data_IF_422160156447
#
_entry.id   IF_422160156447
#
_cell.length_a   1.000
_cell.length_b   1.000
_cell.length_c   1.000
_cell.angle_alpha   90.00
_cell.angle_beta   90.00
_cell.angle_gamma   90.00
#
_symmetry.space_group_name_H-M   'P 1'
#
loop_
_entity.id
_entity.type
_entity.pdbx_description
1 polymer ?
#
# COMPACT_ATOMS: atom_id res chain seq x y z
N UNK A 1 18.66 22.71 16.68
CA UNK A 1 19.06 21.17 15.56
C UNK A 1 17.73 20.74 15.27
N UNK A 2 17.02 20.42 14.98
CA UNK A 2 15.54 19.64 14.82
C UNK A 2 14.65 20.86 13.92
N UNK A 3 14.92 21.90 13.31
CA UNK A 3 14.71 22.56 12.52
C UNK A 3 14.17 22.37 11.07
N UNK A 4 15.69 22.34 10.61
CA UNK A 4 16.30 21.37 9.13
C UNK A 4 14.97 19.88 9.07
N UNK A 5 15.41 19.01 9.95
CA UNK A 5 14.77 17.56 10.32
C UNK A 5 13.20 18.21 10.02
N UNK A 6 12.35 19.09 10.66
CA UNK A 6 10.95 18.92 10.47
C UNK A 6 10.78 19.70 8.94
N UNK A 7 11.54 20.37 8.67
CA UNK A 7 10.98 21.33 7.19
C UNK A 7 11.38 20.37 5.91
N UNK A 8 12.27 19.25 6.85
CA UNK A 8 12.43 18.36 5.35
C UNK A 8 11.84 16.93 5.66
N UNK A 9 10.87 16.60 4.60
CA UNK A 9 10.49 15.24 4.88
C UNK A 9 11.16 14.13 4.97
N UNK A 10 11.96 13.63 4.18
CA UNK A 10 12.43 12.35 3.35
C UNK A 10 13.76 12.60 5.02
N UNK A 11 14.30 13.71 5.68
CA UNK A 11 15.33 13.75 6.37
C UNK A 11 14.28 12.83 7.97
N UNK A 12 12.93 13.41 7.99
CA UNK A 12 11.37 12.82 9.07
C UNK A 12 11.75 11.71 8.95
N UNK A 13 11.11 11.00 7.43
CA UNK A 13 11.09 10.05 7.50
C UNK A 13 12.23 8.94 7.72
N UNK A 14 13.23 9.72 7.12
CA UNK A 14 15.00 8.46 7.83
C UNK A 14 14.82 8.37 8.77
N UNK A 15 14.33 8.90 9.73
CA UNK A 15 14.32 9.05 11.06
C UNK A 15 12.94 8.21 12.08
N UNK A 16 12.19 7.91 11.37
CA UNK A 16 11.07 7.21 11.90
C UNK A 16 12.06 6.08 11.71
N UNK A 17 11.25 4.73 13.29
CA UNK A 17 11.26 3.36 13.31
C UNK A 17 10.16 2.31 12.42
N UNK A 18 10.06 1.43 12.20
CA UNK A 18 9.25 0.43 12.08
C UNK A 18 9.43 -0.74 12.37
N UNK A 19 9.14 -1.49 12.85
CA UNK A 19 9.30 -3.45 12.70
C UNK A 19 8.66 -4.42 11.60
N UNK A 20 10.18 -4.62 10.78
CA UNK A 20 10.20 -5.24 9.60
C UNK A 20 9.40 -7.02 10.04
N UNK A 21 9.45 -7.48 9.32
CA UNK A 21 8.19 -8.91 9.04
C UNK A 21 9.17 -9.90 9.94
N UNK A 22 10.32 -9.80 10.39
CA UNK A 22 10.68 -10.38 11.89
C UNK A 22 10.73 -9.74 12.68
N UNK A 23 10.32 -9.23 12.80
CA UNK A 23 9.89 -8.28 14.26
C UNK A 23 11.12 -7.37 14.14
N UNK A 24 12.03 -6.67 13.69
CA UNK A 24 13.68 -6.06 14.20
C UNK A 24 12.72 -4.71 13.41
N UNK A 25 13.55 -3.16 13.95
CA UNK A 25 13.02 -2.45 14.15
C UNK A 25 14.34 -1.58 13.04
N UNK A 26 13.53 -1.17 12.36
CA UNK A 26 14.33 -0.60 10.76
C UNK A 26 14.28 0.69 10.65
N UNK A 27 14.98 1.73 10.18
CA UNK A 27 14.85 2.66 9.58
C UNK A 27 14.45 2.85 8.06
N UNK A 28 14.11 3.95 7.60
CA UNK A 28 13.86 4.13 6.26
C UNK A 28 15.17 4.51 5.21
N UNK A 29 16.56 4.03 5.16
CA UNK A 29 17.78 4.48 5.07
C UNK A 29 17.45 4.37 3.76
N UNK A 30 16.86 3.30 2.97
CA UNK A 30 16.95 2.78 1.80
C UNK A 30 15.80 2.37 1.50
N UNK A 31 14.35 3.53 1.05
CA UNK A 31 13.08 3.58 0.14
C UNK A 31 13.33 2.90 -0.92
N UNK A 32 12.69 1.86 -1.59
CA UNK A 32 11.99 1.51 -2.41
C UNK A 32 11.69 1.96 -3.45
N UNK A 33 11.87 2.06 -4.75
CA UNK A 33 11.48 3.17 -6.01
C UNK A 33 9.80 3.39 -5.84
N UNK A 34 9.10 2.39 -5.71
CA UNK A 34 7.51 2.36 -5.02
C UNK A 34 7.08 2.99 -4.92
N UNK A 35 8.07 2.79 -3.26
CA UNK A 35 7.60 4.11 -1.92
C UNK A 35 7.98 5.33 -2.44
N UNK A 36 9.00 5.39 -3.41
CA UNK A 36 9.83 6.79 -3.94
C UNK A 36 8.56 7.57 -4.97
N UNK A 37 8.06 6.70 -5.38
CA UNK A 37 6.99 6.98 -6.86
C UNK A 37 5.65 7.18 -5.27
N UNK A 38 5.19 6.66 -4.35
CA UNK A 38 4.06 7.06 -3.86
C UNK A 38 4.60 8.31 -3.15
N UNK A 39 5.22 8.26 -2.69
CA UNK A 39 5.82 9.64 -1.86
C UNK A 39 5.86 10.91 -2.93
N UNK A 40 6.48 10.80 -3.77
CA UNK A 40 6.31 11.60 -4.74
C UNK A 40 4.98 12.07 -5.20
N UNK A 41 4.62 11.19 -5.65
CA UNK A 41 2.97 11.70 -6.38
C UNK A 41 1.74 12.20 -4.60
N UNK A 42 1.92 11.69 -3.59
CA UNK A 42 1.75 12.49 -2.79
C UNK A 42 2.22 13.42 -2.24
N UNK A 43 3.21 14.36 -2.97
CA UNK A 43 3.75 15.89 -3.08
C UNK A 43 3.22 16.55 -3.77
N UNK A 44 3.04 15.88 -4.82
CA UNK A 44 1.98 16.80 -5.85
C UNK A 44 0.89 17.38 -5.84
N UNK A 45 0.71 18.60 -5.68
CA UNK A 45 -0.51 19.41 -5.70
C UNK A 45 -1.63 19.46 -6.52
N UNK A 46 -1.05 18.64 -7.91
CA UNK A 46 -2.40 18.41 -8.60
C UNK A 46 -2.71 17.16 -8.24
N UNK A 47 -2.09 16.33 -7.90
CA UNK A 47 -2.25 14.63 -7.26
C UNK A 47 -2.91 15.10 -6.53
N UNK A 48 -4.76 14.34 -6.55
CA UNK A 48 -5.61 14.04 -5.62
C UNK A 48 -6.06 12.99 -5.45
N UNK A 49 -6.01 11.81 -6.32
CA UNK A 49 -6.00 10.53 -6.25
C UNK A 49 -4.93 9.77 -6.76
N UNK A 50 -4.60 8.70 -5.48
CA UNK A 50 -3.43 7.73 -6.09
C UNK A 50 -4.19 6.63 -5.85
N UNK A 51 -4.12 5.60 -6.69
CA UNK A 51 -4.46 4.55 -7.38
C UNK A 51 -2.75 2.92 -7.03
N UNK A 52 -2.94 2.27 -6.16
CA UNK A 52 -1.76 1.48 -6.02
C UNK A 52 -2.07 0.14 -5.76
N UNK A 53 -1.12 -0.20 -7.36
CA UNK A 53 -1.58 -1.88 -7.71
C UNK A 53 -0.32 -2.15 -7.14
N UNK A 54 -0.42 -3.62 -5.72
CA UNK A 54 0.89 -3.85 -5.68
C UNK A 54 1.19 -5.51 -5.01
N UNK A 55 2.38 -5.71 -5.19
CA UNK A 55 2.39 -6.91 -4.68
C UNK A 55 2.38 -7.15 -2.97
N UNK A 56 2.33 -8.39 -2.13
CA UNK A 56 2.14 -8.50 -0.79
C UNK A 56 3.73 -8.11 -0.40
N UNK A 57 3.93 -7.13 0.76
CA UNK A 57 4.92 -6.96 1.67
C UNK A 57 5.74 -6.47 0.97
N UNK A 58 5.77 -5.31 -0.02
CA UNK A 58 6.86 -4.15 -0.30
C UNK A 58 6.66 -2.91 0.36
N UNK A 59 5.99 -3.26 1.26
CA UNK A 59 6.12 -1.61 2.28
C UNK A 59 5.33 -0.32 1.77
N UNK A 60 4.99 -0.69 1.22
CA UNK A 60 3.80 1.00 0.67
C UNK A 60 3.15 0.91 1.40
N UNK A 61 2.38 0.39 2.29
CA UNK A 61 1.47 0.79 3.50
C UNK A 61 2.42 1.33 4.76
N UNK A 62 3.39 1.15 4.85
CA UNK A 62 4.26 1.48 5.78
C UNK A 62 4.95 2.87 5.44
N UNK A 63 5.31 2.88 4.00
CA UNK A 63 5.71 4.58 3.57
C UNK A 63 4.37 5.00 3.65
N UNK A 64 3.71 4.95 3.23
CA UNK A 64 2.28 5.47 3.56
C UNK A 64 1.98 6.14 4.86
N UNK A 65 2.18 5.02 5.65
CA UNK A 65 2.02 5.85 6.99
C UNK A 65 3.01 6.78 7.51
N UNK A 66 4.12 6.68 7.08
CA UNK A 66 5.04 7.30 7.52
C UNK A 66 4.97 9.01 6.68
N UNK A 67 4.45 8.79 5.95
CA UNK A 67 4.39 10.29 5.23
C UNK A 67 3.14 11.12 5.77
N UNK A 68 2.13 10.10 6.43
CA UNK A 68 0.70 10.33 6.58
C UNK A 68 1.36 11.38 8.26
N UNK A 69 2.22 10.86 8.92
CA UNK A 69 2.70 10.89 10.22
C UNK A 69 3.72 12.08 10.03
N UNK A 70 4.34 12.26 8.81
CA UNK A 70 5.17 13.50 8.80
C UNK A 70 4.20 14.53 8.99
N UNK A 71 3.18 14.58 7.53
CA UNK A 71 1.84 15.73 7.65
C UNK A 71 1.28 16.11 9.40
N UNK A 72 0.74 15.05 9.58
CA UNK A 72 0.19 15.02 10.81
C UNK A 72 1.24 15.97 11.65
N UNK A 73 2.67 15.69 12.17
CA UNK A 73 3.34 16.04 12.98
C UNK A 73 4.23 17.46 12.40
N UNK A 74 3.85 17.83 11.27
CA UNK A 74 4.41 18.85 10.77
C UNK A 74 3.42 19.63 10.47
N UNK A 75 2.28 19.08 10.87
CA UNK A 75 0.71 20.62 10.41
C UNK A 75 0.89 21.73 11.44
N UNK A 76 0.30 22.84 10.35
CA UNK A 76 0.48 24.21 11.07
C UNK A 76 -1.13 24.33 11.47
N UNK A 77 -2.00 24.04 11.05
CA UNK A 77 -3.41 23.88 10.55
C UNK A 77 -3.81 22.38 11.57
N UNK A 78 -4.73 22.23 12.01
CA UNK A 78 -5.63 20.73 11.90
C UNK A 78 -5.51 20.04 10.23
N UNK A 79 -5.27 19.17 10.53
CA UNK A 79 -5.41 18.34 9.10
C UNK A 79 -6.15 16.70 9.74
N UNK A 80 -6.63 15.93 9.33
CA UNK A 80 -7.64 15.10 9.52
C UNK A 80 -7.56 14.03 8.52
N UNK A 81 -7.03 12.53 9.09
CA UNK A 81 -6.42 11.85 8.00
C UNK A 81 -7.18 10.61 8.90
N UNK A 82 -8.54 9.45 7.60
CA UNK A 82 -8.29 8.55 8.10
C UNK A 82 -8.19 7.08 7.13
N UNK A 83 -8.09 6.62 7.98
CA UNK A 83 -7.27 5.44 7.38
C UNK A 83 -8.11 4.01 7.41
N UNK A 84 -8.66 3.27 6.37
CA UNK A 84 -9.98 2.18 6.37
C UNK A 84 -9.42 1.46 5.85
N UNK A 85 -9.17 0.28 6.70
CA UNK A 85 -8.97 -1.07 6.23
C UNK A 85 -9.89 -2.36 6.11
N UNK A 86 -9.35 -3.44 5.49
CA UNK A 86 -10.51 -4.21 5.42
C UNK A 86 -10.83 -4.90 6.76
N UNK A 87 -9.60 -5.34 8.02
CA UNK A 87 -10.07 -6.15 8.81
C UNK A 87 -9.42 -5.90 10.20
N UNK A 88 -10.09 -6.02 11.17
CA UNK A 88 -9.38 -5.15 12.59
C UNK A 88 -8.05 -5.32 12.78
N UNK A 89 -7.66 -7.08 11.68
CA UNK A 89 -6.12 -7.07 12.44
C UNK A 89 -5.22 -6.09 11.16
N UNK A 90 -5.36 -5.54 10.11
CA UNK A 90 -5.07 -4.96 9.39
C UNK A 90 -5.06 -3.44 9.86
N UNK A 91 -6.19 -2.74 10.43
CA UNK A 91 -6.71 -1.58 11.33
C UNK A 91 -5.23 -1.50 12.30
N UNK A 92 -5.39 -2.75 13.18
CA UNK A 92 -4.48 -2.68 14.40
C UNK A 92 -3.30 -2.58 14.05
N UNK A 93 -2.55 -3.29 12.94
CA UNK A 93 -1.43 -3.71 12.62
C UNK A 93 -1.11 -2.06 12.24
N UNK A 94 -1.76 -1.34 11.29
CA UNK A 94 -1.78 0.05 10.83
C UNK A 94 -1.33 1.12 11.80
N UNK A 95 -2.26 1.04 12.84
CA UNK A 95 -1.95 2.16 13.78
C UNK A 95 -1.23 1.43 14.80
N UNK A 96 -0.53 0.66 15.04
CA UNK A 96 1.16 -0.17 15.79
C UNK A 96 2.01 0.45 14.82
N UNK A 97 2.34 1.22 13.72
CA UNK A 97 2.59 2.03 13.36
C UNK A 97 2.98 3.01 13.60
N UNK A 98 1.97 4.00 13.52
CA UNK A 98 1.59 5.44 13.99
C UNK A 98 2.26 5.41 15.46
N UNK A 99 2.03 3.88 16.22
CA UNK A 99 2.48 4.14 17.61
C UNK A 99 4.27 3.89 17.76
N UNK A 100 4.99 2.79 17.16
CA UNK A 100 6.27 2.74 17.03
C UNK A 100 6.98 3.96 16.51
N UNK A 101 6.15 4.87 15.07
CA UNK A 101 6.62 6.15 14.77
C UNK A 101 6.98 7.10 16.12
N UNK A 102 6.29 7.01 17.00
CA UNK A 102 5.93 8.35 17.67
C UNK A 102 6.96 7.79 19.02
N UNK A 103 6.73 6.30 19.45
CA UNK A 103 7.35 5.78 20.42
C UNK A 103 8.92 6.25 20.31
N UNK A 104 9.44 5.62 18.87
CA UNK A 104 10.79 5.71 18.65
C UNK A 104 11.22 7.48 18.13
N UNK A 105 10.43 8.13 18.74
CA UNK A 105 10.97 9.59 18.09
C UNK A 105 11.62 10.31 19.15
N UNK A 106 12.92 10.90 18.98
CA UNK A 106 13.86 11.64 20.42
C UNK A 106 12.65 12.44 20.89
N UNK A 107 13.08 12.52 22.43
CA UNK A 107 12.10 12.99 23.27
C UNK A 107 11.54 15.03 22.73
N UNK A 108 13.13 15.43 22.40
CA UNK A 108 13.52 16.90 21.90
C UNK A 108 12.29 16.99 20.55
N UNK A 109 11.60 16.10 19.82
CA UNK A 109 11.03 16.06 18.92
C UNK A 109 9.69 16.14 19.17
N UNK A 110 8.96 15.03 19.93
CA UNK A 110 8.16 14.87 20.93
C UNK A 110 7.49 15.85 21.67
N UNK A 111 8.17 16.54 22.10
CA UNK A 111 8.15 18.41 23.04
C UNK A 111 7.53 19.24 21.90
N UNK A 112 8.48 19.19 20.42
CA UNK A 112 7.75 19.86 19.45
C UNK A 112 6.52 20.32 19.00
N UNK A 113 5.43 18.69 19.28
CA UNK A 113 4.52 18.36 19.11
C UNK A 113 3.88 17.04 19.50
N UNK A 114 3.35 17.20 20.60
CA UNK A 114 2.85 16.20 21.83
C UNK A 114 1.60 15.18 21.17
N UNK A 115 1.66 14.42 20.95
CA UNK A 115 0.36 13.63 20.26
C UNK A 115 -0.37 12.67 21.53
N UNK A 116 -1.88 12.78 21.62
CA UNK A 116 -2.18 11.84 22.49
C UNK A 116 -2.67 10.46 21.71
N UNK A 117 -2.33 9.60 22.25
CA UNK A 117 -2.52 8.12 21.85
C UNK A 117 -3.48 7.58 22.32
N UNK A 118 -4.78 7.13 21.80
CA UNK A 118 -6.34 6.93 22.23
C UNK A 118 -5.98 4.94 21.63
N UNK A 119 -6.00 4.10 21.91
CA UNK A 119 -5.58 2.52 21.78
C UNK A 119 -6.80 2.18 21.96
N UNK A 120 -8.19 2.51 22.41
CA UNK A 120 -9.83 2.02 21.96
C UNK A 120 -9.86 2.11 20.56
N UNK A 121 -10.13 3.40 20.29
CA UNK A 121 -10.38 4.28 19.46
C UNK A 121 -9.40 4.37 18.40
N UNK A 122 -8.28 3.75 18.87
CA UNK A 122 -7.07 3.67 17.30
C UNK A 122 -6.98 5.35 16.95
N UNK A 123 -6.83 6.30 17.44
CA UNK A 123 -6.47 7.51 17.13
C UNK A 123 -5.17 8.23 17.77
N UNK A 124 -4.28 8.94 16.86
CA UNK A 124 -3.98 9.95 17.58
C UNK A 124 -3.74 11.61 16.96
N UNK A 125 -4.09 12.29 18.05
CA UNK A 125 -3.92 13.44 18.16
C UNK A 125 -2.84 14.68 18.33
N UNK A 126 -2.56 15.52 17.56
CA UNK A 126 -1.62 16.34 18.12
C UNK A 126 -2.32 17.16 19.02
N UNK A 127 -1.91 17.64 20.56
CA UNK A 127 -2.01 18.35 21.20
C UNK A 127 -1.89 19.72 20.80
N UNK A 128 -1.14 20.27 20.18
CA UNK A 128 -0.35 21.16 19.51
C UNK A 128 -1.70 21.78 18.64
N UNK A 129 -1.86 21.02 17.78
CA UNK A 129 -2.73 21.72 16.20
C UNK A 129 -3.75 21.14 16.20
N UNK A 130 -3.89 20.07 16.75
CA UNK A 130 -5.64 18.67 16.93
C UNK A 130 -4.99 18.29 14.95
N UNK A 131 -4.14 18.22 14.89
CA UNK A 131 -3.81 17.04 13.59
C UNK A 131 -4.52 15.65 14.05
N UNK A 132 -5.63 14.82 13.48
CA UNK A 132 -5.82 13.37 13.49
C UNK A 132 -5.42 12.50 12.71
N UNK A 133 -5.16 11.07 13.44
CA UNK A 133 -4.97 10.34 12.54
C UNK A 133 -5.87 9.10 13.42
N UNK A 134 -7.03 8.94 12.16
CA UNK A 134 -7.60 8.09 12.58
C UNK A 134 -7.94 6.94 11.85
N UNK A 135 -8.64 5.77 12.63
CA UNK A 135 -8.69 4.30 11.83
C UNK A 135 -9.80 3.73 11.92
N UNK A 136 -10.18 3.05 10.79
CA UNK A 136 -11.10 2.29 11.16
C UNK A 136 -11.36 1.07 10.63
N UNK A 137 -12.30 -0.08 10.92
CA UNK A 137 -12.35 -1.28 9.78
C UNK A 137 -13.51 -0.67 9.04
N UNK A 138 -13.33 -0.75 7.79
CA UNK A 138 -14.40 -1.03 6.60
C UNK A 138 -15.63 -1.95 6.94
N UNK A 139 -16.46 -2.40 7.96
CA UNK A 139 -17.06 -3.01 8.08
C UNK A 139 -18.65 -2.54 8.67
N UNK A 140 -19.34 -2.37 7.69
CA UNK A 140 -21.04 -2.22 8.05
C UNK A 140 -21.27 -1.14 7.40
N UNK A 141 -22.58 -0.07 8.49
CA UNK A 141 -22.97 0.86 7.76
C UNK A 141 -22.57 2.14 8.76
N UNK A 142 -21.43 1.88 9.84
CA UNK A 142 -21.32 3.46 10.54
C UNK A 142 -20.23 3.70 9.90
N UNK A 143 -19.86 4.70 9.10
CA UNK A 143 -18.56 4.89 8.79
C UNK A 143 -18.76 6.15 8.63
N UNK A 144 -17.35 6.65 9.60
CA UNK A 144 -16.68 7.96 9.34
C UNK A 144 -17.04 8.90 9.90
N UNK A 145 -18.63 9.01 10.40
CA UNK A 145 -19.46 9.84 10.95
C UNK A 145 -18.76 11.01 12.20
N UNK A 146 -18.85 12.00 12.10
CA UNK A 146 -18.03 12.76 13.32
C UNK A 146 -17.27 13.93 12.75
N UNK A 147 -16.43 13.53 11.82
CA UNK A 147 -15.30 14.61 11.30
C UNK A 147 -15.42 14.83 10.03
N UNK A 148 -14.90 15.56 9.28
CA UNK A 148 -14.57 15.96 8.13
C UNK A 148 -12.94 15.80 7.69
N UNK A 149 -12.09 15.31 6.79
CA UNK A 149 -11.18 14.82 6.98
C UNK A 149 -10.83 15.39 5.22
N UNK A 150 -9.61 15.54 4.97
CA UNK A 150 -8.57 16.15 4.33
C UNK A 150 -7.98 15.02 3.48
N UNK A 151 -7.47 13.71 3.62
CA UNK A 151 -6.88 12.27 3.54
C UNK A 151 -7.93 11.52 3.73
N UNK A 152 -8.08 10.33 2.66
CA UNK A 152 -8.96 9.48 2.98
C UNK A 152 -7.17 8.32 2.64
N UNK A 153 -7.19 7.18 3.33
CA UNK A 153 -6.61 5.91 3.20
C UNK A 153 -7.34 4.94 3.15
N UNK A 154 -7.34 4.35 1.72
CA UNK A 154 -8.24 2.76 1.70
C UNK A 154 -7.08 1.80 1.50
N UNK A 155 -6.81 0.86 2.90
CA UNK A 155 -6.23 0.37 2.60
C UNK A 155 -6.59 -1.31 2.37
N UNK A 156 -6.13 -1.64 1.36
CA UNK A 156 -6.63 -3.63 1.04
C UNK A 156 -7.94 -3.16 0.31
N UNK A 157 -8.58 -2.53 -0.25
CA UNK A 157 -9.78 -2.23 -0.69
C UNK A 157 -10.41 -3.52 -1.58
N UNK A 158 -9.72 -3.98 -2.37
CA UNK A 158 -9.94 -5.14 -3.13
C UNK A 158 -10.86 -6.43 -2.33
N UNK A 159 -10.22 -6.19 -1.00
CA UNK A 159 -10.74 -7.45 0.01
C UNK A 159 -11.92 -6.53 1.17
N UNK A 160 -12.79 -5.41 0.68
CA UNK A 160 -13.56 -4.75 1.64
C UNK A 160 -14.99 -5.54 1.22
N UNK A 161 -15.99 -5.60 2.47
CA UNK A 161 -17.38 -5.80 1.95
C UNK A 161 -18.23 -4.67 1.57
N UNK A 162 -18.73 -5.22 0.45
CA UNK A 162 -20.28 -4.04 0.10
C UNK A 162 -18.84 -2.71 0.20
N UNK A 163 -18.28 -2.62 -0.69
CA UNK A 163 -17.20 -1.25 -0.58
C UNK A 163 -17.56 -0.07 -1.45
N UNK A 164 -19.02 -0.64 -2.10
CA UNK A 164 -19.36 0.63 -2.85
C UNK A 164 -20.07 1.51 -1.65
N UNK A 165 -21.25 0.65 -0.74
CA UNK A 165 -21.57 1.54 0.47
C UNK A 165 -21.28 2.08 1.12
N UNK A 166 -19.81 1.26 1.40
CA UNK A 166 -18.58 1.97 2.42
C UNK A 166 -18.07 3.16 1.41
N UNK A 167 -17.54 3.09 0.26
CA UNK A 167 -17.22 4.32 -0.18
C UNK A 167 -17.76 5.28 -0.22
N UNK A 168 -19.52 4.96 -0.69
CA UNK A 168 -20.06 6.33 -0.61
C UNK A 168 -20.15 7.08 0.80
N UNK A 169 -20.40 6.42 1.55
CA UNK A 169 -20.43 6.70 3.37
C UNK A 169 -19.37 7.71 3.28
N UNK A 170 -17.89 7.11 2.87
CA UNK A 170 -16.33 7.34 3.09
C UNK A 170 -15.99 8.84 2.33
N UNK A 171 -16.52 8.97 1.04
CA UNK A 171 -16.39 9.69 0.39
C UNK A 171 -17.36 11.03 1.00
N UNK A 172 -18.50 11.34 1.41
CA UNK A 172 -19.40 12.24 2.00
C UNK A 172 -18.67 12.71 3.01
N UNK A 173 -17.93 12.35 3.74
CA UNK A 173 -16.97 12.50 4.90
C UNK A 173 -15.44 13.58 4.78
N UNK A 174 -15.15 13.63 2.95
CA UNK A 174 -14.15 14.54 3.09
C UNK A 174 -14.50 15.43 2.33
N UNK A 175 -13.81 16.46 2.69
CA UNK A 175 -13.48 18.25 2.91
C UNK A 175 -13.45 18.28 0.89
N UNK A 176 -13.82 19.24 0.73
CA UNK A 176 -14.23 19.40 -0.71
C UNK A 176 -13.19 20.73 -0.70
N UNK A 177 -12.08 20.23 -1.44
CA UNK A 177 -10.70 21.21 -1.79
C UNK A 177 -9.54 20.93 -2.23
N UNK A 178 -8.40 21.53 -2.31
CA UNK A 178 -7.42 21.72 -3.19
C UNK A 178 -6.33 20.00 -2.52
N UNK A 179 -6.24 20.41 -1.48
CA UNK A 179 -5.92 19.62 -0.13
C UNK A 179 -6.03 18.40 0.41
N UNK A 180 -7.28 17.99 -0.91
CA UNK A 180 -7.67 16.98 -0.33
C UNK A 180 -7.33 15.96 -1.35
N UNK A 181 -6.73 14.36 -0.63
CA UNK A 181 -6.08 13.28 -1.00
C UNK A 181 -6.54 11.68 -0.60
N UNK A 182 -7.27 11.30 -1.91
CA UNK A 182 -7.62 9.73 -1.59
C UNK A 182 -6.27 9.02 -2.03
N UNK A 183 -6.32 7.69 -1.19
CA UNK A 183 -5.09 6.53 -1.58
C UNK A 183 -5.84 5.65 -1.23
N UNK A 184 -5.66 4.77 -2.67
CA UNK A 184 -6.21 3.65 -2.68
C UNK A 184 -4.85 2.64 -2.63
N UNK A 185 -5.06 1.61 -1.72
CA UNK A 185 -3.71 0.42 -2.13
C UNK A 185 -4.44 -0.84 -2.01
N UNK A 186 -3.87 -1.58 -2.86
CA UNK A 186 -4.46 -3.06 -2.43
C UNK A 186 -3.56 -4.17 -3.18
N UNK A 187 -3.55 -5.09 -2.86
CA UNK A 187 -3.28 -6.53 -3.18
C UNK A 187 -4.57 -6.77 -4.58
N UNK A 188 -4.39 -7.59 -5.64
CA UNK A 188 -5.16 -7.63 -6.78
C UNK A 188 -6.92 -8.36 -6.38
N UNK A 189 -7.84 -9.21 -6.33
CA UNK A 189 -8.55 -9.90 -5.19
C UNK A 189 -9.23 -10.21 -6.75
N UNK A 190 -8.81 -10.72 -8.09
CA UNK A 190 -9.87 -11.18 -8.78
C UNK A 190 -11.11 -9.88 -9.64
N UNK A 191 -11.20 -9.93 -11.10
CA UNK A 191 -11.67 -9.02 -11.77
C UNK A 191 -12.99 -8.72 -11.15
N UNK A 192 -12.97 -7.43 -12.04
CA UNK A 192 -14.48 -6.97 -12.10
C UNK A 192 -15.17 -5.95 -10.97
N UNK A 193 -14.80 -6.38 -9.48
CA UNK A 193 -14.82 -5.79 -7.88
C UNK A 193 -14.69 -4.25 -8.30
N UNK A 194 -15.06 -3.46 -7.40
CA UNK A 194 -14.74 -1.84 -6.78
C UNK A 194 -13.39 -1.59 -7.10
N UNK A 195 -12.37 -2.58 -6.73
CA UNK A 195 -11.16 -2.08 -6.63
C UNK A 195 -10.54 -2.04 -8.04
N UNK A 196 -11.13 -3.09 -9.13
CA UNK A 196 -10.77 -2.99 -10.68
C UNK A 196 -10.70 -2.01 -11.27
N UNK A 197 -12.16 -1.43 -10.80
CA UNK A 197 -13.03 -0.36 -11.91
C UNK A 197 -12.20 0.83 -11.28
N UNK A 198 -11.49 1.06 -10.09
CA UNK A 198 -10.61 1.89 -9.57
C UNK A 198 -9.17 2.28 -10.48
N UNK A 199 -8.60 0.41 -10.39
CA UNK A 199 -7.64 0.54 -10.98
C UNK A 199 -7.69 0.65 -12.76
N UNK A 200 -8.74 0.31 -13.69
CA UNK A 200 -8.98 1.11 -14.79
C UNK A 200 -9.42 2.13 -14.76
N UNK A 201 -9.87 2.94 -13.93
CA UNK A 201 -10.21 4.13 -14.25
C UNK A 201 -9.11 5.23 -13.87
N UNK A 202 -8.24 5.19 -12.66
CA UNK A 202 -6.71 5.47 -12.82
C UNK A 202 -5.99 5.57 -14.00
N UNK A 203 -6.06 4.42 -14.60
CA UNK A 203 -5.32 4.06 -16.00
C UNK A 203 -5.56 4.91 -17.09
N UNK A 204 -6.97 5.15 -17.36
CA UNK A 204 -7.57 5.92 -17.96
C UNK A 204 -7.10 7.03 -17.93
N UNK A 205 -7.69 7.72 -16.95
CA UNK A 205 -7.52 8.99 -16.53
C UNK A 205 -5.95 9.54 -16.52
N UNK A 206 -4.88 8.56 -16.43
CA UNK A 206 -3.42 8.90 -16.78
C UNK A 206 -3.07 8.96 -18.12
N UNK A 207 -3.64 7.66 -18.90
CA UNK A 207 -3.55 8.31 -20.15
C UNK A 207 -4.64 9.12 -21.05
N UNK A 208 -5.91 9.88 -20.65
CA UNK A 208 -6.23 11.11 -21.06
C UNK A 208 -5.19 12.41 -20.38
N UNK A 209 -4.35 12.02 -19.73
CA UNK A 209 -3.76 13.22 -19.45
C UNK A 209 -4.02 13.64 -18.59
N UNK A 210 -5.06 13.45 -17.45
CA UNK A 210 -5.30 14.05 -15.90
C UNK A 210 -4.25 13.81 -15.06
N UNK A 211 -4.03 15.37 -14.06
CA UNK A 211 -2.87 15.69 -13.79
C UNK A 211 -3.22 15.28 -12.10
N UNK A 212 -4.81 14.96 -12.06
CA UNK A 212 -5.52 14.52 -10.34
C UNK A 212 -5.61 13.37 -9.78
N UNK A 213 -4.85 12.45 -11.20
CA UNK A 213 -4.82 10.94 -10.80
C UNK A 213 -3.62 10.37 -11.05
N UNK A 214 -3.04 10.03 -10.16
CA UNK A 214 -1.85 8.72 -10.21
C UNK A 214 -2.40 7.55 -10.22
N UNK A 215 -1.51 6.36 -10.79
CA UNK A 215 -2.02 5.00 -11.11
C UNK A 215 -0.51 4.73 -10.64
N UNK A 216 0.10 3.83 -9.76
CA UNK A 216 1.15 3.28 -9.10
C UNK A 216 1.23 1.53 -9.60
N UNK A 217 1.85 0.94 -10.02
CA UNK A 217 2.21 -0.09 -10.08
C UNK A 217 3.47 -0.85 -10.30
N UNK A 218 3.68 -1.52 -9.06
CA UNK A 218 4.66 -2.44 -8.51
C UNK A 218 4.14 -3.99 -9.21
N UNK A 219 5.33 -4.60 -9.51
CA UNK A 219 5.44 -6.02 -10.05
C UNK A 219 6.71 -6.59 -9.07
N UNK A 220 6.38 -7.52 -8.51
CA UNK A 220 6.99 -8.21 -7.18
C UNK A 220 8.39 -8.59 -8.10
N UNK A 221 8.77 -8.88 -9.55
CA UNK A 221 10.25 -8.61 -9.99
C UNK A 221 10.81 -7.78 -9.72
N UNK A 222 10.32 -6.36 -9.51
CA UNK A 222 11.05 -4.76 -8.88
C UNK A 222 11.85 -5.33 -7.72
N UNK A 223 11.27 -5.87 -6.99
CA UNK A 223 11.40 -6.14 -5.38
C UNK A 223 12.49 -7.30 -4.69
N UNK A 224 13.89 -6.80 -4.84
CA UNK A 224 14.93 -7.58 -4.22
C UNK A 224 14.92 -8.80 -3.67
N UNK A 225 13.59 -8.05 -2.18
CA UNK A 225 13.23 -9.59 -1.32
C UNK A 225 12.84 -11.31 -1.92
N UNK A 226 12.52 -10.89 -3.68
CA UNK A 226 11.61 -11.95 -4.09
C UNK A 226 12.97 -12.57 -4.94
N UNK A 227 13.45 -13.12 -4.45
CA UNK A 227 14.64 -14.41 -5.24
C UNK A 227 15.35 -15.20 -3.92
N UNK A 228 15.28 -16.33 -4.46
CA UNK A 228 16.06 -17.26 -3.54
C UNK A 228 16.99 -18.47 -4.29
N UNK A 229 18.57 -18.09 -3.99
CA UNK A 229 19.76 -19.18 -4.72
C UNK A 229 19.07 -20.52 -4.66
N UNK A 230 18.71 -21.05 -5.92
CA UNK A 230 18.79 -22.47 -6.45
C UNK A 230 19.65 -23.52 -6.03
N UNK A 231 19.32 -24.54 -5.74
CA UNK A 231 20.43 -25.97 -5.31
C UNK A 231 20.89 -25.80 -6.94
N UNK A 232 21.95 -26.50 -6.74
CA UNK A 232 22.96 -27.33 -8.00
C UNK A 232 22.08 -28.08 -8.76
N UNK A 233 22.09 -28.25 -9.92
CA UNK A 233 21.08 -28.91 -11.12
C UNK A 233 19.94 -28.82 -11.11
N UNK A 234 19.29 -27.67 -10.56
CA UNK A 234 18.10 -27.41 -10.89
C UNK A 234 17.74 -25.82 -12.20
N UNK A 235 17.02 -26.47 -12.67
CA UNK A 235 16.84 -26.20 -14.06
C UNK A 235 15.60 -25.41 -14.42
N UNK A 236 15.02 -24.43 -15.06
CA UNK A 236 14.09 -23.75 -14.91
C UNK A 236 13.29 -24.70 -16.21
N UNK A 237 11.69 -24.48 -16.52
CA UNK A 237 11.22 -25.36 -17.30
C UNK A 237 10.96 -24.24 -18.43
N UNK A 238 10.57 -24.76 -19.74
CA UNK A 238 10.23 -23.92 -21.37
C UNK A 238 9.93 -22.58 -20.67
N UNK A 239 8.73 -22.88 -20.19
CA UNK A 239 7.84 -21.55 -20.17
C UNK A 239 8.15 -20.86 -18.74
N UNK A 240 9.00 -21.50 -17.66
CA UNK A 240 9.69 -20.64 -16.57
C UNK A 240 10.65 -19.60 -17.86
N UNK A 241 11.46 -20.30 -18.70
CA UNK A 241 12.62 -19.32 -19.36
C UNK A 241 11.71 -18.36 -20.26
N UNK A 242 11.15 -18.74 -21.07
CA UNK A 242 10.04 -17.94 -21.81
C UNK A 242 9.33 -16.67 -20.61
N UNK A 243 9.23 -16.50 -19.86
CA UNK A 243 8.37 -15.90 -18.70
C UNK A 243 9.74 -14.99 -18.60
N UNK A 244 10.67 -15.48 -17.91
CA UNK A 244 12.55 -14.95 -17.94
C UNK A 244 12.50 -13.81 -18.98
N UNK A 245 12.48 -14.72 -20.42
CA UNK A 245 12.23 -13.60 -21.37
C UNK A 245 11.80 -12.27 -21.60
N UNK A 246 10.73 -12.55 -21.42
CA UNK A 246 9.94 -11.72 -21.57
C UNK A 246 9.45 -10.54 -20.34
N UNK A 247 10.12 -10.44 -19.46
CA UNK A 247 10.16 -9.99 -17.97
C UNK A 247 11.10 -9.46 -17.38
N UNK A 248 12.39 -10.13 -17.47
CA UNK A 248 13.88 -9.87 -17.37
C UNK A 248 14.12 -10.36 -16.14
N UNK A 249 13.49 -11.63 -15.77
CA UNK A 249 13.92 -12.45 -14.36
C UNK A 249 15.12 -12.76 -14.74
N UNK A 250 15.77 -13.07 -13.11
CA UNK A 250 16.98 -13.56 -12.60
C UNK A 250 16.37 -15.52 -12.50
N UNK A 251 17.38 -16.06 -12.23
CA UNK A 251 17.15 -17.10 -11.60
C UNK A 251 17.00 -17.51 -10.68
N UNK A 252 17.27 -16.43 -9.45
CA UNK A 252 16.89 -16.61 -8.16
C UNK A 252 15.49 -16.20 -8.56
N UNK A 253 15.08 -14.91 -9.09
CA UNK A 253 13.90 -14.67 -9.41
C UNK A 253 12.94 -16.20 -9.64
N UNK A 254 13.04 -16.58 -10.90
CA UNK A 254 12.41 -17.80 -11.48
C UNK A 254 12.02 -19.11 -10.24
N UNK A 255 13.51 -19.41 -9.52
CA UNK A 255 13.43 -20.06 -8.61
C UNK A 255 12.81 -20.14 -7.15
N UNK A 256 12.79 -19.03 -6.69
CA UNK A 256 11.62 -18.45 -5.84
C UNK A 256 10.43 -18.57 -6.12
N UNK A 257 9.92 -17.93 -7.23
CA UNK A 257 8.55 -18.44 -8.51
C UNK A 257 7.93 -19.95 -8.01
N UNK A 258 9.13 -20.54 -8.46
CA UNK A 258 8.82 -22.26 -8.72
C UNK A 258 8.58 -22.69 -7.22
N UNK A 259 9.18 -21.98 -6.61
CA UNK A 259 9.01 -22.36 -5.01
C UNK A 259 7.49 -22.05 -4.58
N UNK A 260 7.63 -20.82 -4.52
CA UNK A 260 6.32 -20.23 -4.18
C UNK A 260 4.80 -21.03 -5.18
N UNK A 261 5.00 -20.88 -6.28
CA UNK A 261 4.20 -22.13 -7.10
C UNK A 261 4.13 -23.55 -6.65
N UNK A 262 5.26 -23.97 -6.99
CA UNK A 262 4.79 -25.59 -7.12
C UNK A 262 5.87 -26.64 -5.70
N UNK A 263 6.49 -25.46 -4.81
CA UNK A 263 6.92 -26.04 -3.75
C UNK A 263 6.16 -26.28 -2.77
N UNK A 264 6.52 -27.14 -1.61
CA UNK A 264 6.05 -28.05 -0.86
C UNK A 264 4.54 -27.13 -0.01
N UNK A 265 5.08 -25.62 0.24
CA UNK A 265 4.42 -24.87 0.73
C UNK A 265 3.68 -24.00 -0.24
N UNK A 266 3.84 -24.47 -1.80
CA UNK A 266 3.58 -23.56 -2.47
C UNK A 266 2.02 -23.26 -2.43
N UNK A 267 1.48 -22.31 -3.30
CA UNK A 267 0.48 -21.41 -2.80
C UNK A 267 -0.24 -21.45 -4.63
N UNK A 268 0.31 -22.41 -5.46
CA UNK A 268 -0.43 -22.51 -6.90
C UNK A 268 -0.42 -21.19 -8.04
N UNK A 269 -0.07 -21.98 -8.87
CA UNK A 269 -0.44 -20.52 -10.03
C UNK A 269 -1.15 -19.09 -10.26
N UNK A 270 -2.71 -19.72 -10.03
CA UNK A 270 -3.57 -18.76 -9.74
C UNK A 270 -3.52 -17.61 -8.55
N UNK A 271 -2.83 -18.52 -7.34
CA UNK A 271 -2.70 -16.97 -6.30
C UNK A 271 -1.45 -16.86 -6.09
N UNK A 272 -0.62 -17.15 -7.03
CA UNK A 272 0.80 -16.67 -6.83
C UNK A 272 0.24 -15.51 -8.27
N UNK A 273 -0.26 -15.28 -8.70
CA UNK A 273 -0.38 -14.33 -10.04
C UNK A 273 -1.09 -13.05 -9.32
N UNK A 274 -2.01 -13.30 -8.36
CA UNK A 274 -2.89 -12.31 -7.73
C UNK A 274 -2.14 -12.01 -6.57
N UNK A 275 -1.49 -12.76 -5.96
CA UNK A 275 -0.70 -12.27 -4.72
C UNK A 275 1.15 -11.63 -4.87
N UNK A 276 1.14 -12.29 -6.21
CA UNK A 276 2.18 -11.31 -6.84
C UNK A 276 2.30 -11.19 -8.73
N UNK A 277 1.80 -9.91 -8.53
CA UNK A 277 1.32 -9.56 -10.42
C UNK A 277 2.66 -9.12 -11.01
N UNK A 278 2.94 -9.58 -12.13
CA UNK A 278 3.97 -8.79 -13.11
C UNK A 278 3.67 -8.43 -13.85
N UNK A 279 2.37 -8.23 -14.58
CA UNK A 279 1.39 -7.54 -14.99
C UNK A 279 -0.11 -7.07 -14.44
N UNK A 280 -0.59 -5.89 -15.07
CA UNK A 280 -1.86 -5.30 -14.06
C UNK A 280 -2.93 -6.25 -14.62
N UNK A 281 -2.83 -6.70 -15.71
CA UNK A 281 -3.72 -8.17 -15.97
C UNK A 281 -3.49 -9.78 -15.23
N UNK A 282 -2.12 -9.48 -14.33
CA UNK A 282 -2.05 -11.40 -13.96
C UNK A 282 -2.92 -10.61 -12.49
N UNK A 283 -3.16 -9.81 -11.88
CA UNK A 283 -3.86 -9.81 -10.87
C UNK A 283 -5.23 -9.66 -10.63
N UNK A 284 -5.74 -9.77 -12.48
CA UNK A 284 -7.34 -9.92 -12.48
C UNK A 284 -7.84 -10.94 -13.56
N UNK A 285 -7.03 -11.89 -13.70
CA UNK A 285 -7.36 -12.70 -14.49
C UNK A 285 -8.13 -13.77 -13.92
N UNK A 286 -9.15 -13.78 -14.66
CA UNK A 286 -10.59 -14.73 -14.22
C UNK A 286 -9.75 -16.56 -14.68
N UNK A 287 -9.85 -17.56 -13.79
CA UNK A 287 -9.36 -18.69 -13.88
C UNK A 287 -10.58 -19.25 -13.13
N UNK A 288 -11.86 -18.59 -13.28
CA UNK A 288 -12.55 -19.74 -12.91
C UNK A 288 -13.54 -20.54 -14.10
N UNK A 289 -13.54 -21.48 -13.55
CA UNK A 289 -14.22 -23.02 -14.48
C UNK A 289 -13.54 -23.29 -15.76
N UNK A 290 -12.39 -22.87 -16.28
CA UNK A 290 -12.00 -24.22 -17.20
C UNK A 290 -11.54 -25.38 -16.45
N UNK A 291 -12.54 -26.24 -16.58
CA UNK A 291 -11.97 -27.87 -16.36
C UNK A 291 -10.84 -28.17 -16.95
N UNK A 292 -10.54 -27.34 -17.98
CA UNK A 292 -9.14 -27.55 -18.98
C UNK A 292 -7.92 -26.30 -18.25
N UNK A 293 -6.56 -26.47 -17.80
CA UNK A 293 -5.54 -25.66 -17.38
C UNK A 293 -5.47 -24.63 -18.93
N UNK A 294 -5.16 -23.88 -18.90
CA UNK A 294 -5.47 -22.55 -20.32
C UNK A 294 -3.51 -23.14 -20.60
N UNK A 295 -2.67 -23.34 -19.81
CA UNK A 295 -1.20 -23.72 -20.23
C UNK A 295 -1.59 -25.10 -20.86
N UNK A 296 -2.78 -26.08 -20.93
CA UNK A 296 -2.65 -27.04 -21.75
C UNK A 296 -3.04 -26.82 -22.78
N UNK A 297 -4.16 -25.95 -23.43
CA UNK A 297 -4.40 -25.65 -24.37
C UNK A 297 -3.38 -24.45 -25.44
N UNK A 298 -2.56 -23.86 -24.92
CA UNK A 298 -1.37 -23.08 -25.41
C UNK A 298 -0.52 -24.60 -26.13
N UNK A 299 -0.44 -25.80 -25.83
CA UNK A 299 0.72 -26.78 -26.45
C UNK A 299 0.00 -27.59 -27.17
N UNK A 300 -1.29 -27.59 -28.09
CA UNK A 300 -1.74 -28.02 -28.89
C UNK A 300 -1.99 -27.26 -30.54
#
# INVERSE_FOLDING_TARGET
>A
MYRDVLSDRRKFIARLKFEDMSANVRSFDQPFSEQIALITALRDPQVSTIVVLKPRQIGISTANCADTFYEAFTAKKPIRTLIAADHSKTTKSLFGKFCTFYDYLPNALKRTNPFKINKVDKTLISEKTGALIDHMTALGNAHGRGWTYQRLVAEELAFWRNPEDIWAGLRSTLHEGPDTKIIIVSTPNGPGNFYHQRVLSAIESERNGDPSTKFIFSKWSDHSSYQKKYPEGWEPSKGELELALDHGLSLEQLYWRHEMVHGVEGIGLRRFRREYPLTVEDGFIVLEGCWFDVDYLSKS
#
